data_IF_160627199859
#
_entry.id   IF_160627199859
#
_cell.length_a   1.000
_cell.length_b   1.000
_cell.length_c   1.000
_cell.angle_alpha   90.00
_cell.angle_beta   90.00
_cell.angle_gamma   90.00
#
_symmetry.space_group_name_H-M   'P 1'
#
loop_
_entity.id
_entity.type
_entity.pdbx_description
1 polymer ?
#
# COMPACT_ATOMS: atom_id res chain seq x y z
N UNK A 1 13.86 10.37 1.71
CA UNK A 1 13.27 8.57 2.32
C UNK A 1 12.52 8.00 1.46
N UNK A 2 13.13 6.74 1.64
CA UNK A 2 12.32 5.33 1.24
C UNK A 2 11.60 4.33 1.95
N UNK A 3 10.35 4.45 1.18
CA UNK A 3 9.24 3.45 2.10
C UNK A 3 9.66 2.18 2.23
N UNK A 4 9.86 1.65 0.97
CA UNK A 4 10.26 0.45 1.21
C UNK A 4 11.46 -0.19 0.83
N UNK A 5 12.03 0.41 2.38
CA UNK A 5 13.58 -0.35 2.98
C UNK A 5 13.63 -1.67 3.31
N UNK A 6 14.91 -2.33 3.36
CA UNK A 6 14.97 -3.10 4.32
C UNK A 6 14.94 -2.52 6.07
N UNK A 7 14.51 -1.48 6.37
CA UNK A 7 14.50 -0.76 8.11
C UNK A 7 13.48 -0.48 7.90
N UNK A 8 12.34 -1.78 7.36
CA UNK A 8 10.34 -0.59 8.02
C UNK A 8 10.14 -0.47 9.30
N UNK A 9 10.74 -0.82 10.81
CA UNK A 9 10.85 -0.37 11.93
C UNK A 9 10.98 1.09 11.90
N UNK A 10 12.40 1.41 11.16
CA UNK A 10 12.72 2.96 11.49
C UNK A 10 11.56 4.09 10.88
N UNK A 11 11.52 3.41 9.50
CA UNK A 11 10.44 3.97 8.24
C UNK A 11 9.13 4.56 9.46
N UNK A 12 8.29 3.60 9.83
CA UNK A 12 7.18 3.20 10.84
C UNK A 12 7.66 4.87 12.00
N UNK A 13 8.57 4.58 12.71
CA UNK A 13 9.41 5.10 13.33
C UNK A 13 9.71 7.06 13.08
N UNK A 14 9.87 6.91 11.80
CA UNK A 14 10.14 8.14 11.33
C UNK A 14 8.69 9.10 11.07
N UNK A 15 7.59 7.78 10.48
CA UNK A 15 6.33 9.10 10.11
C UNK A 15 5.43 9.03 11.13
N UNK A 16 5.59 8.19 12.43
CA UNK A 16 5.26 8.29 13.34
C UNK A 16 5.51 10.14 14.02
N UNK A 17 6.65 9.94 14.26
CA UNK A 17 7.33 11.60 15.06
C UNK A 17 6.89 12.44 13.78
N UNK A 18 6.90 12.18 12.53
CA UNK A 18 6.50 13.38 12.15
C UNK A 18 4.72 13.90 11.95
N UNK A 19 4.11 13.02 12.03
CA UNK A 19 2.85 12.74 12.50
C UNK A 19 2.35 13.30 13.69
N UNK A 20 2.99 13.20 14.92
CA UNK A 20 3.55 14.25 16.28
C UNK A 20 3.38 15.75 16.04
N UNK A 21 4.58 15.62 15.26
CA UNK A 21 5.34 17.31 15.07
C UNK A 21 4.22 18.20 14.28
N UNK A 22 3.47 17.28 12.88
CA UNK A 22 3.06 18.41 12.25
C UNK A 22 2.02 17.75 12.19
N UNK A 23 0.45 17.43 12.74
CA UNK A 23 -0.35 16.52 12.96
C UNK A 23 -1.28 17.44 11.59
N UNK A 24 -1.41 18.95 11.26
CA UNK A 24 -2.27 19.06 10.04
C UNK A 24 -1.35 19.09 9.01
N UNK A 25 -0.26 18.86 8.81
CA UNK A 25 0.97 18.82 7.29
C UNK A 25 -0.08 18.48 6.69
N UNK A 26 -0.08 18.84 5.03
CA UNK A 26 -0.11 17.68 4.30
C UNK A 26 0.32 16.71 3.44
N UNK A 27 1.32 16.19 4.33
CA UNK A 27 2.02 15.54 4.18
C UNK A 27 1.83 14.40 5.44
N UNK A 28 0.96 14.91 6.42
CA UNK A 28 0.01 13.64 6.91
C UNK A 28 -0.38 12.62 6.08
N UNK A 29 -0.90 12.77 5.00
CA UNK A 29 -1.37 11.53 3.73
C UNK A 29 -0.51 10.52 3.60
N UNK A 30 0.94 10.89 3.26
CA UNK A 30 1.45 10.38 2.49
C UNK A 30 2.53 9.68 3.97
N UNK A 31 2.74 10.13 5.37
CA UNK A 31 3.14 9.40 6.22
C UNK A 31 2.22 8.41 6.79
N UNK A 32 0.80 8.30 6.76
CA UNK A 32 0.05 7.34 7.02
C UNK A 32 0.23 6.52 5.77
N UNK A 33 0.47 6.17 4.57
CA UNK A 33 0.56 5.11 3.54
C UNK A 33 2.20 5.00 3.16
N UNK A 34 2.81 5.69 3.94
CA UNK A 34 4.61 5.26 4.41
C UNK A 34 4.47 3.87 5.24
N UNK A 35 3.45 4.36 6.82
CA UNK A 35 3.20 3.59 7.72
C UNK A 35 3.23 1.87 7.07
N UNK A 36 1.92 2.44 6.36
CA UNK A 36 1.06 0.85 5.28
C UNK A 36 2.19 0.47 4.79
N UNK A 37 2.77 1.01 4.10
CA UNK A 37 3.81 0.01 3.34
C UNK A 37 5.04 -0.72 4.06
N UNK A 38 5.25 0.38 4.99
CA UNK A 38 6.89 -0.34 5.94
C UNK A 38 5.81 -2.06 6.87
N UNK A 39 4.76 -1.65 7.49
CA UNK A 39 3.83 -2.95 7.75
C UNK A 39 3.57 -3.94 6.65
N UNK A 40 3.37 -3.30 5.49
CA UNK A 40 3.08 -4.38 4.93
C UNK A 40 4.80 -5.21 4.18
N UNK A 41 5.84 -4.14 4.19
CA UNK A 41 7.55 -5.08 3.87
C UNK A 41 7.84 -5.92 5.43
N UNK A 42 7.11 -5.81 6.33
CA UNK A 42 7.31 -6.78 7.30
C UNK A 42 6.58 -7.73 7.55
N UNK A 43 5.51 -8.04 6.56
CA UNK A 43 4.70 -9.07 6.58
C UNK A 43 3.30 -8.57 7.67
N UNK A 44 3.08 -7.66 8.45
CA UNK A 44 1.97 -7.09 8.96
C UNK A 44 0.86 -6.93 8.37
N UNK A 45 0.06 -7.66 7.74
CA UNK A 45 -0.64 -7.04 6.90
C UNK A 45 -2.10 -6.38 7.40
N UNK A 46 -2.66 -7.06 8.53
CA UNK A 46 -3.33 -6.22 9.18
C UNK A 46 -3.36 -4.82 9.48
N UNK A 47 -2.45 -4.48 10.63
CA UNK A 47 -1.55 -3.27 10.81
C UNK A 47 -1.52 -2.74 9.35
N UNK A 48 -0.82 -3.42 8.11
CA UNK A 48 -1.00 -2.01 7.14
C UNK A 48 -2.77 -1.69 6.70
N UNK A 49 -3.03 -2.75 6.75
CA UNK A 49 -4.52 -2.40 5.97
C UNK A 49 -4.97 -1.29 7.06
N UNK A 50 -4.96 -1.39 8.12
CA UNK A 50 -5.06 -0.11 8.84
C UNK A 50 -4.92 1.16 8.54
N UNK A 51 -3.37 1.23 8.51
CA UNK A 51 -3.28 2.60 7.86
C UNK A 51 -3.34 2.88 6.65
N UNK A 52 -3.28 2.04 5.70
CA UNK A 52 -3.97 2.54 4.52
C UNK A 52 -5.13 2.73 4.29
N UNK A 53 -6.09 1.78 5.32
CA UNK A 53 -7.49 2.45 5.03
C UNK A 53 -8.04 3.68 5.45
N UNK A 54 -6.62 4.62 6.73
CA UNK A 54 -7.02 5.62 7.35
C UNK A 54 -6.74 6.81 5.98
N UNK A 55 -6.01 6.23 5.41
CA UNK A 55 -5.42 7.26 4.37
C UNK A 55 -6.34 7.55 3.55
N UNK A 56 -7.06 6.74 3.37
CA UNK A 56 -8.15 6.43 2.00
C UNK A 56 -9.21 7.43 2.26
N UNK A 57 -9.36 6.93 3.73
CA UNK A 57 -10.74 7.92 4.97
C UNK A 57 -10.43 9.18 4.37
N UNK A 58 -9.17 9.42 4.41
CA UNK A 58 -8.62 11.20 4.84
C UNK A 58 -8.71 11.79 3.13
N UNK A 59 -7.66 11.32 2.33
CA UNK A 59 -8.07 11.48 1.05
C UNK A 59 -8.44 10.24 0.00
N UNK A 60 -10.04 10.33 -0.12
CA UNK A 60 -10.46 9.21 -1.03
C UNK A 60 -10.05 9.49 -2.96
N UNK A 61 -9.61 11.09 -2.59
CA UNK A 61 -9.14 10.79 -4.15
C UNK A 61 -7.89 10.23 -4.64
N UNK A 62 -7.60 9.97 -3.65
CA UNK A 62 -5.98 9.17 -4.27
C UNK A 62 -6.11 7.83 -4.59
N UNK A 63 -6.67 7.81 -5.58
CA UNK A 63 -6.74 6.34 -6.16
C UNK A 63 -5.89 4.79 -6.29
N UNK A 64 -4.44 5.84 -6.95
CA UNK A 64 -3.28 5.16 -6.31
C UNK A 64 -2.92 4.14 -5.24
N UNK A 65 -2.99 4.54 -4.01
CA UNK A 65 -3.34 3.71 -2.88
C UNK A 65 -3.65 2.54 -2.89
N UNK A 66 -5.42 2.42 -4.06
CA UNK A 66 -5.06 1.23 -3.86
C UNK A 66 -4.91 0.29 -4.52
N UNK A 67 -3.22 0.25 -5.15
CA UNK A 67 -2.57 -1.16 -5.47
C UNK A 67 -1.99 -1.20 -4.37
N UNK A 68 -1.77 -0.43 -3.22
CA UNK A 68 -1.13 -1.40 -1.77
C UNK A 68 -2.26 -1.96 -1.21
N UNK A 69 -3.50 -1.06 -1.33
CA UNK A 69 -4.42 -2.13 -0.69
C UNK A 69 -4.69 -2.96 -1.16
N UNK A 70 -4.85 -3.37 -1.95
CA UNK A 70 -5.57 -5.01 -3.40
C UNK A 70 -4.50 -5.88 -3.19
N UNK A 71 -3.08 -5.39 -2.58
CA UNK A 71 -2.03 -6.60 -2.55
C UNK A 71 -1.92 -6.98 -1.09
N UNK A 72 -2.46 -5.84 -0.38
CA UNK A 72 -2.44 -6.06 0.76
C UNK A 72 -3.57 -7.31 1.47
N UNK A 73 -4.43 -6.69 1.46
CA UNK A 73 -5.84 -7.48 1.60
C UNK A 73 -5.28 -9.14 0.88
N UNK A 74 -4.88 -8.99 -0.32
CA UNK A 74 -4.62 -10.33 -0.77
C UNK A 74 -3.40 -10.89 0.03
N UNK A 75 -3.00 -10.92 0.38
CA UNK A 75 -1.52 -11.30 1.37
C UNK A 75 -1.89 -11.42 2.70
N UNK A 76 -3.50 -10.60 3.07
CA UNK A 76 -3.50 -10.64 4.35
C UNK A 76 -4.66 -11.56 4.34
N UNK A 77 -5.15 -12.74 3.16
CA UNK A 77 -5.86 -13.87 2.86
C UNK A 77 -7.29 -13.17 2.83
N UNK A 78 -7.80 -11.78 2.64
CA UNK A 78 -8.48 -11.29 2.70
C UNK A 78 -9.01 -10.86 1.00
N UNK A 79 -9.18 -12.09 0.27
CA UNK A 79 -9.41 -12.04 -1.00
C UNK A 79 -10.42 -11.14 -1.98
N UNK A 80 -11.54 -11.52 -1.17
CA UNK A 80 -12.84 -10.79 -1.52
C UNK A 80 -12.97 -9.55 -1.28
N UNK A 81 -12.24 -8.80 -0.38
CA UNK A 81 -11.82 -7.41 -0.05
C UNK A 81 -11.06 -7.14 -1.09
N UNK A 82 -9.71 -7.57 -1.47
CA UNK A 82 -8.52 -7.58 -2.34
C UNK A 82 -9.44 -7.27 -3.98
N UNK A 83 -10.22 -7.82 -3.99
CA UNK A 83 -10.70 -7.78 -5.60
C UNK A 83 -11.93 -6.82 -5.27
N UNK A 84 -12.65 -6.53 -4.78
CA UNK A 84 -13.28 -5.31 -4.55
C UNK A 84 -12.46 -4.01 -4.70
N UNK A 85 -11.46 -3.71 -4.22
CA UNK A 85 -9.96 -3.36 -4.26
C UNK A 85 -9.62 -3.17 -5.33
N UNK A 86 -9.20 -4.22 -6.52
CA UNK A 86 -8.72 -4.12 -7.61
C UNK A 86 -9.75 -3.39 -8.67
N UNK A 87 -10.68 -3.61 -7.99
CA UNK A 87 -11.97 -3.04 -9.08
C UNK A 87 -12.05 -1.86 -9.33
N UNK A 88 -12.02 -1.15 -8.29
CA UNK A 88 -11.64 -0.06 -7.94
C UNK A 88 -10.69 0.89 -8.56
N UNK A 89 -9.64 0.37 -8.54
CA UNK A 89 -8.34 0.14 -8.91
C UNK A 89 -8.46 0.44 -10.33
N UNK A 90 -8.71 -0.61 -11.19
CA UNK A 90 -9.27 -0.85 -12.36
C UNK A 90 -9.59 0.25 -13.00
N UNK A 91 -10.97 0.33 -12.08
CA UNK A 91 -11.99 1.98 -12.76
C UNK A 91 -11.08 3.50 -12.99
N UNK A 92 -10.46 3.49 -11.65
CA UNK A 92 -9.17 4.29 -11.98
C UNK A 92 -8.16 4.85 -12.99
N UNK A 93 -7.68 3.16 -13.32
CA UNK A 93 -6.86 2.85 -14.16
C UNK A 93 -6.97 1.22 -14.94
N UNK A 94 -7.80 2.06 -16.05
CA UNK A 94 -8.38 0.85 -16.61
C UNK A 94 -7.50 -0.01 -17.52
N UNK A 95 -6.53 0.76 -18.20
CA UNK A 95 -5.08 -0.08 -18.47
C UNK A 95 -3.92 -0.58 -18.15
N UNK A 96 -4.29 -0.94 -16.25
CA UNK A 96 -3.43 -1.33 -15.41
C UNK A 96 -3.09 -2.83 -15.45
N UNK A 97 -2.10 -2.99 -15.40
CA UNK A 97 -1.82 -4.38 -15.38
C UNK A 97 -0.46 -5.21 -14.31
N UNK A 98 0.00 -6.01 -13.99
CA UNK A 98 0.39 -6.01 -12.47
C UNK A 98 2.30 -6.13 -13.15
N UNK A 99 2.43 -5.79 -15.08
CA UNK A 99 3.57 -5.21 -14.83
C UNK A 99 3.70 -3.87 -14.54
N UNK A 100 2.69 -3.36 -14.79
CA UNK A 100 2.39 -1.61 -14.64
C UNK A 100 2.97 -1.67 -13.59
N UNK A 101 2.00 -1.78 -12.53
CA UNK A 101 1.79 -1.88 -11.37
C UNK A 101 3.61 -2.06 -10.34
N UNK A 102 3.85 -3.07 -11.26
CA UNK A 102 5.38 -3.32 -10.39
C UNK A 102 6.49 -2.09 -10.75
N UNK A 103 5.88 -1.57 -12.07
CA UNK A 103 7.39 -0.93 -12.82
C UNK A 103 7.07 0.45 -11.76
N UNK A 104 6.50 0.49 -10.56
CA UNK A 104 6.55 1.85 -9.66
C UNK A 104 6.67 1.61 -7.87
N UNK A 105 6.92 -0.01 -8.30
CA UNK A 105 7.15 -1.06 -6.77
C UNK A 105 8.25 -0.98 -6.47
N UNK A 106 8.98 0.15 -5.81
CA UNK A 106 10.31 -0.17 -5.12
C UNK A 106 10.57 -0.68 -3.76
N UNK A 107 11.94 -1.63 -3.65
CA UNK A 107 11.67 -2.25 -2.21
C UNK A 107 12.34 -3.43 -2.32
N UNK A 108 12.83 -4.09 -1.21
CA UNK A 108 13.43 -4.97 -1.45
C UNK A 108 12.84 -6.75 -2.42
N UNK A 109 13.62 -7.64 -3.06
CA UNK A 109 13.24 -8.40 -4.03
C UNK A 109 11.86 -9.20 -3.29
N UNK A 110 12.13 -9.58 -1.86
CA UNK A 110 10.82 -10.64 -1.43
C UNK A 110 9.77 -9.77 -1.21
N UNK A 111 9.72 -8.66 -0.61
CA UNK A 111 8.89 -7.89 -1.29
C UNK A 111 7.90 -7.47 -1.81
N UNK A 112 9.06 -7.14 -3.07
CA UNK A 112 7.71 -6.97 -4.71
C UNK A 112 7.70 -8.23 -4.75
N UNK A 113 7.83 -9.69 -4.94
CA UNK A 113 7.49 -10.73 -5.64
C UNK A 113 6.28 -11.35 -4.80
N UNK A 114 5.80 -10.53 -3.13
CA UNK A 114 4.60 -10.46 -2.75
C UNK A 114 3.61 -9.06 -3.38
N UNK A 115 4.07 -7.94 -3.29
CA UNK A 115 3.40 -7.49 -3.87
C UNK A 115 2.40 -8.00 -4.97
N UNK A 116 3.68 -8.17 -6.32
CA UNK A 116 2.76 -9.17 -7.94
C UNK A 116 2.27 -10.02 -7.56
N UNK A 117 2.28 -11.15 -6.44
CA UNK A 117 1.35 -12.10 -6.13
C UNK A 117 -0.13 -11.63 -5.88
N UNK A 118 0.27 -10.44 -4.84
CA UNK A 118 -1.18 -9.86 -4.40
C UNK A 118 -1.79 -9.43 -5.42
N UNK A 119 -1.83 -8.82 -6.33
CA UNK A 119 -2.17 -8.52 -7.09
C UNK A 119 -2.35 -9.55 -8.37
N UNK A 120 -1.95 -10.29 -8.59
CA UNK A 120 -2.75 -11.58 -9.56
C UNK A 120 -3.61 -12.20 -8.41
N UNK A 121 -3.31 -12.21 -7.49
CA UNK A 121 -4.74 -13.43 -6.72
C UNK A 121 -6.01 -12.38 -6.73
N UNK A 122 -5.72 -10.91 -6.68
CA UNK A 122 -6.95 -9.94 -6.55
C UNK A 122 -7.57 -9.79 -7.90
N UNK A 123 -7.13 -10.61 -9.13
CA UNK A 123 -7.65 -10.71 -10.66
C UNK A 123 -6.76 -9.41 -11.67
N UNK A 124 -5.83 -8.71 -11.20
CA UNK A 124 -5.08 -8.27 -11.92
C UNK A 124 -4.64 -8.54 -13.21
N UNK A 125 -4.73 -8.21 -14.28
CA UNK A 125 -4.42 -8.94 -15.85
C UNK A 125 -2.76 -8.89 -15.23
N UNK A 126 -1.98 -9.94 -16.20
CA UNK A 126 -0.54 -9.47 -16.02
C UNK A 126 -0.18 -8.35 -17.31
#
# INVERSE_FOLDING_TARGET
>A
ANFYTSHPDKAIEHFHRSMRLSPLDPMHFNALVGIGAAHFGKGEYDEAIRWIEQALREKPSATWVYRLLTTTYANAGRLEEAKQAAAKLLEAFPGLTVSKAMDAAPGQPDTIVRYAQGLREAGLPE
#
